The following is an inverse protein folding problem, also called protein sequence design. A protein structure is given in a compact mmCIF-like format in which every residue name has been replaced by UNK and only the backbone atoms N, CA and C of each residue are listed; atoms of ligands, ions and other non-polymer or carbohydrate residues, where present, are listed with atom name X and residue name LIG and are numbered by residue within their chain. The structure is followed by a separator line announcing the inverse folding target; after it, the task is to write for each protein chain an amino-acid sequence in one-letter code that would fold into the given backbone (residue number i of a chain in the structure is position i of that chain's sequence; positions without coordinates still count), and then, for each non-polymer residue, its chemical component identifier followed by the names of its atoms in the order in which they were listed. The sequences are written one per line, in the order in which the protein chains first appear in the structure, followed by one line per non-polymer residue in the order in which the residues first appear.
data_IF_481161590504
#
_entry.id   IF_481161590504
#
_cell.length_a   1.000
_cell.length_b   1.000
_cell.length_c   1.000
_cell.angle_alpha   90.00
_cell.angle_beta   90.00
_cell.angle_gamma   90.00
#
_symmetry.space_group_name_H-M   'P 1'
#
loop_
_entity.id
_entity.type
_entity.pdbx_description
1 polymer ?
#
# COMPACT_ATOMS: atom_id res chain seq x y z
N UNK A 1 3.13 1.14 12.57
CA UNK A 1 3.49 1.07 10.94
C UNK A 1 3.55 -0.36 11.09
N UNK A 2 2.75 -1.23 9.70
CA UNK A 2 2.58 -1.93 9.22
C UNK A 2 3.15 -2.16 7.62
N UNK A 3 3.57 -3.29 7.96
CA UNK A 3 4.11 -3.50 6.57
C UNK A 3 3.79 -4.26 5.50
N UNK A 4 4.56 -4.47 4.42
CA UNK A 4 3.82 -5.53 3.67
C UNK A 4 4.19 -5.61 2.00
N UNK A 5 3.76 -6.44 1.11
CA UNK A 5 4.28 -6.31 0.10
C UNK A 5 3.03 -6.24 -0.88
N UNK A 6 3.64 -5.26 -1.86
CA UNK A 6 2.28 -5.09 -3.09
C UNK A 6 1.99 -6.00 -4.10
N UNK A 7 0.89 -6.70 -4.04
CA UNK A 7 0.40 -7.37 -4.72
C UNK A 7 0.04 -6.60 -6.09
N UNK A 8 -0.35 -5.90 -6.72
CA UNK A 8 -0.49 -5.44 -7.73
C UNK A 8 -1.20 -4.52 -7.06
N UNK A 9 -0.63 -3.37 -8.06
CA UNK A 9 -1.10 -1.56 -8.54
C UNK A 9 -1.38 -1.20 -10.12
N UNK A 10 -2.63 -0.80 -10.52
CA UNK A 10 -2.34 0.24 -11.57
C UNK A 10 -2.82 1.94 -11.37
N UNK A 11 -1.56 2.14 -11.92
CA UNK A 11 -1.68 3.32 -12.05
C UNK A 11 -2.37 4.18 -13.20
N UNK A 12 -3.35 3.48 -14.01
CA UNK A 12 -4.18 3.37 -14.55
C UNK A 12 -5.69 4.22 -13.84
N UNK A 13 -6.05 2.98 -13.18
CA UNK A 13 -7.31 3.14 -12.29
C UNK A 13 -7.01 3.52 -11.31
N UNK A 14 -5.69 4.13 -10.81
CA UNK A 14 -5.53 4.49 -9.79
C UNK A 14 -5.58 3.77 -8.60
N UNK A 15 -5.54 2.71 -8.17
CA UNK A 15 -5.70 1.64 -6.79
C UNK A 15 -4.52 0.26 -6.77
N UNK A 16 -4.45 -0.05 -5.76
CA UNK A 16 -3.83 -1.46 -5.94
C UNK A 16 -3.98 -2.00 -4.59
N UNK A 17 -3.62 -3.29 -4.25
CA UNK A 17 -3.64 -4.35 -3.24
C UNK A 17 -2.57 -4.43 -2.51
N UNK A 18 -2.23 -4.31 -1.00
CA UNK A 18 -0.90 -4.55 -0.62
C UNK A 18 -1.49 -5.82 0.23
N UNK A 19 -0.43 -7.09 0.26
CA UNK A 19 -0.56 -8.18 0.96
C UNK A 19 0.17 -8.04 2.55
N UNK A 20 -0.64 -7.76 3.68
CA UNK A 20 0.37 -7.40 5.05
C UNK A 20 0.98 -8.43 5.06
N UNK A 21 2.16 -8.34 6.09
CA UNK A 21 3.18 -9.28 6.44
C UNK A 21 2.71 -9.46 7.47
N UNK A 22 1.85 -9.26 8.52
CA UNK A 22 1.00 -10.38 9.81
C UNK A 22 0.42 -10.88 8.76
N UNK A 23 -0.11 -10.56 7.38
CA UNK A 23 -1.18 -11.87 7.27
C UNK A 23 -2.37 -10.94 6.95
N UNK A 24 -3.88 -12.07 6.90
CA UNK A 24 -4.71 -11.65 6.84
C UNK A 24 -5.35 -10.89 5.61
N UNK A 25 -6.43 -10.05 5.19
CA UNK A 25 -7.05 -9.87 4.06
C UNK A 25 -6.02 -8.52 3.19
N UNK A 26 -6.24 -8.49 2.06
CA UNK A 26 -5.47 -7.41 1.58
C UNK A 26 -5.71 -6.35 1.77
N UNK A 27 -4.94 -5.37 2.17
CA UNK A 27 -4.99 -3.76 2.28
C UNK A 27 -4.97 -2.89 0.82
N UNK A 28 -6.34 -2.03 0.90
CA UNK A 28 -6.44 -1.61 -0.89
C UNK A 28 -5.48 -0.24 0.00
N UNK A 29 -4.83 0.34 -1.71
CA UNK A 29 -4.48 1.95 -1.88
C UNK A 29 -4.57 2.20 -3.35
N UNK A 30 -4.84 3.43 -2.89
CA UNK A 30 -5.12 4.28 -3.57
C UNK A 30 -3.98 5.25 -4.14
N UNK A 31 -3.97 5.57 -4.91
CA UNK A 31 -2.80 6.69 -6.02
C UNK A 31 -2.35 7.98 -5.06
N UNK A 32 -3.60 8.30 -4.34
CA UNK A 32 -3.52 10.31 -3.86
C UNK A 32 -2.81 9.61 -2.52
N UNK A 33 -2.93 8.25 -2.09
CA UNK A 33 -1.82 8.04 -0.83
C UNK A 33 -0.21 7.44 -1.33
N UNK A 34 -0.34 7.41 -2.61
CA UNK A 34 1.16 7.04 -3.45
C UNK A 34 1.83 8.14 -3.44
N UNK A 35 1.27 9.01 -4.26
CA UNK A 35 1.90 10.50 -4.66
C UNK A 35 1.76 11.54 -3.30
N UNK A 36 1.37 10.84 -2.43
CA UNK A 36 1.65 11.69 -1.00
C UNK A 36 2.75 11.47 -0.29
N UNK A 37 3.12 9.97 -0.92
CA UNK A 37 4.53 9.81 -0.34
C UNK A 37 5.30 9.83 -1.25
N UNK A 38 5.08 10.53 -2.27
CA UNK A 38 6.39 10.81 -3.00
C UNK A 38 6.40 10.18 -4.38
N UNK A 39 5.27 9.18 -4.71
CA UNK A 39 5.89 7.84 -5.14
C UNK A 39 5.15 8.51 -6.61
N UNK A 40 5.63 7.52 -7.40
CA UNK A 40 5.04 8.11 -9.12
C UNK A 40 4.01 6.95 -9.06
N UNK A 41 4.05 5.39 -8.36
CA UNK A 41 3.50 4.20 -8.37
C UNK A 41 4.12 3.25 -7.67
N UNK A 42 3.49 2.29 -7.73
CA UNK A 42 3.64 0.91 -6.77
C UNK A 42 4.26 -0.17 -7.78
N UNK A 43 5.15 -0.94 -7.93
CA UNK A 43 5.69 -2.15 -8.34
C UNK A 43 5.25 -3.38 -7.75
N UNK A 44 4.89 -4.12 -8.54
CA UNK A 44 4.67 -5.91 -8.09
C UNK A 44 5.76 -6.35 -6.93
N UNK A 45 5.83 -6.74 -5.77
CA UNK A 45 6.58 -7.41 -4.65
C UNK A 45 7.38 -6.55 -4.17
N UNK A 46 7.20 -5.07 -4.33
CA UNK A 46 7.49 -4.17 -3.63
C UNK A 46 7.22 -4.05 -2.00
N UNK A 47 8.42 -3.86 -1.09
CA UNK A 47 7.70 -4.18 0.36
C UNK A 47 7.48 -2.47 0.61
N UNK A 48 6.97 -2.55 1.47
CA UNK A 48 6.10 -0.80 1.62
C UNK A 48 6.01 -1.02 3.44
N UNK A 49 6.49 0.38 3.92
CA UNK A 49 5.57 0.54 5.42
C UNK A 49 4.56 1.43 5.22
N UNK A 50 3.45 1.36 6.45
CA UNK A 50 2.19 1.87 6.26
C UNK A 50 1.47 1.85 7.28
N UNK A 51 0.74 2.11 7.18
CA UNK A 51 -0.52 2.91 8.44
C UNK A 51 -1.63 2.20 7.75
N UNK A 52 -2.56 1.68 8.59
CA UNK A 52 -4.14 1.07 8.59
C UNK A 52 -4.81 1.95 8.76
N UNK A 53 -5.53 2.28 8.03
CA UNK A 53 -6.84 3.10 8.21
C UNK A 53 -7.99 2.57 7.37
N UNK A 54 -8.85 2.56 8.48
CA UNK A 54 -10.28 1.80 7.88
C UNK A 54 -11.43 2.72 8.23
N UNK A 55 -11.68 3.30 7.22
CA UNK A 55 -13.44 3.65 7.11
C UNK A 55 -14.25 2.98 6.71
N UNK A 56 -15.51 3.39 7.41
CA UNK A 56 -16.51 2.44 6.95
C UNK A 56 -16.49 0.86 6.35
N UNK A 57 -15.73 0.53 7.40
CA UNK A 57 -15.43 -0.66 7.33
C UNK A 57 -14.61 -1.39 6.20
N UNK A 58 -13.81 -0.32 5.70
CA UNK A 58 -12.52 -0.50 4.48
C UNK A 58 -11.81 -0.64 4.73
N UNK A 59 -10.34 -0.91 4.77
CA UNK A 59 -9.18 -0.81 5.75
C UNK A 59 -8.27 -0.45 4.09
N UNK A 60 -7.74 0.69 4.33
CA UNK A 60 -6.75 1.25 3.58
C UNK A 60 -5.20 0.88 3.96
N UNK A 61 -4.69 1.32 3.24
CA UNK A 61 -3.26 1.91 3.44
C UNK A 61 -3.01 3.47 3.36
N UNK A 62 -2.40 3.91 4.23
CA UNK A 62 -1.62 5.81 4.09
C UNK A 62 -0.15 5.98 4.71
N UNK A 63 -0.14 7.02 4.34
CA UNK A 63 1.47 7.71 4.65
C UNK A 63 2.52 6.33 4.60
N UNK A 64 2.43 5.90 3.14
CA UNK A 64 3.13 4.67 2.54
C UNK A 64 4.61 5.32 3.00
N UNK A 65 6.11 4.40 2.71
CA UNK A 65 7.17 4.75 2.97
C UNK A 65 7.82 3.11 2.17
N UNK A 66 9.16 3.19 1.44
CA UNK A 66 9.83 2.39 1.14
C UNK A 66 10.52 1.40 2.46
N UNK A 67 9.73 0.65 2.79
CA UNK A 67 10.38 -0.50 3.16
C UNK A 67 11.48 -1.35 2.92
N UNK A 68 12.00 -1.22 1.85
CA UNK A 68 13.00 -2.20 1.38
C UNK A 68 14.44 -1.87 1.82
N UNK A 69 14.93 -2.66 2.34
CA UNK A 69 15.96 -2.64 3.59
C UNK A 69 17.24 -2.68 2.69
N UNK A 70 17.65 -2.32 1.63
CA UNK A 70 18.44 -2.30 0.34
C UNK A 70 19.58 -2.62 0.87
#
# INVERSE_FOLDING_TARGET
MATGTVKWFNSTKGYGFIQPDAGGPDVFVHISAVEKAGLRGLNEGQKLSFDLITERGKTAAANLAIADAA
#
